data_IF_613462076488
#
_entry.id   IF_613462076488
#
_cell.length_a   1.000
_cell.length_b   1.000
_cell.length_c   1.000
_cell.angle_alpha   90.00
_cell.angle_beta   90.00
_cell.angle_gamma   90.00
#
_symmetry.space_group_name_H-M   'P 1'
#
loop_
_entity.id
_entity.type
_entity.pdbx_description
1 polymer ?
#
# COMPACT_ATOMS: atom_id res chain seq x y z
N UNK A 1 15.63 -14.09 -2.02
CA UNK A 1 14.85 -12.66 -2.23
C UNK A 1 14.94 -12.63 -3.69
N UNK A 2 13.65 -11.17 -3.90
CA UNK A 2 13.37 -11.23 -4.84
C UNK A 2 12.93 -9.71 -4.65
N UNK A 3 13.07 -8.74 -5.69
CA UNK A 3 12.30 -7.29 -5.25
C UNK A 3 11.41 -6.81 -6.46
N UNK A 4 10.60 -5.68 -5.84
CA UNK A 4 9.27 -5.87 -6.52
C UNK A 4 8.66 -4.43 -6.22
N UNK A 5 7.99 -3.64 -6.78
CA UNK A 5 7.71 -2.33 -7.25
C UNK A 5 6.39 -2.30 -7.31
N UNK A 6 5.40 -1.88 -6.42
CA UNK A 6 3.74 -1.73 -6.23
C UNK A 6 2.87 -0.64 -5.92
N UNK A 7 2.00 0.23 -6.70
CA UNK A 7 0.92 0.93 -6.14
C UNK A 7 0.21 -0.19 -5.70
N UNK A 8 0.38 0.67 -4.24
CA UNK A 8 -0.36 -0.38 -2.92
C UNK A 8 -1.75 0.52 -2.55
N UNK A 9 -3.02 -0.19 -2.79
CA UNK A 9 -4.29 0.27 -2.86
C UNK A 9 -5.53 0.18 -1.61
N UNK A 10 -5.62 0.53 -0.70
CA UNK A 10 -6.40 0.25 0.52
C UNK A 10 -7.78 0.89 0.10
N UNK A 11 -9.00 0.84 0.63
CA UNK A 11 -10.64 0.65 0.90
C UNK A 11 -10.87 0.20 2.29
N UNK A 12 -11.13 1.29 3.09
CA UNK A 12 -11.72 1.13 4.28
C UNK A 12 -13.67 2.34 4.21
N UNK A 13 -13.73 2.32 4.92
CA UNK A 13 -15.13 3.16 5.37
C UNK A 13 -14.95 3.55 6.60
N UNK A 14 -14.72 5.04 6.56
CA UNK A 14 -14.75 5.89 8.47
C UNK A 14 -15.85 6.97 8.31
N UNK A 15 -16.81 6.79 9.06
CA UNK A 15 -18.09 7.53 9.10
C UNK A 15 -17.59 8.83 9.78
N UNK A 16 -16.66 9.02 10.52
CA UNK A 16 -15.85 10.42 10.99
C UNK A 16 -15.72 11.78 10.00
N UNK A 17 -15.66 10.93 8.39
CA UNK A 17 -15.03 11.36 7.61
C UNK A 17 -16.42 11.79 6.25
N UNK A 18 -17.67 11.41 7.11
CA UNK A 18 -18.54 11.85 5.98
C UNK A 18 -18.45 13.88 5.95
N UNK A 19 -19.27 13.84 5.01
CA UNK A 19 -19.62 15.62 4.81
C UNK A 19 -20.42 15.85 3.88
N UNK A 20 -20.99 16.73 4.05
CA UNK A 20 -22.46 16.98 3.02
C UNK A 20 -21.82 18.50 2.09
N UNK A 21 -21.44 17.80 1.00
CA UNK A 21 -21.38 19.06 -0.18
C UNK A 21 -21.93 18.37 -1.25
N UNK A 22 -21.61 19.10 -2.61
CA UNK A 22 -22.00 19.00 -4.01
C UNK A 22 -20.88 18.50 -4.50
N UNK A 23 -19.66 18.38 -4.00
CA UNK A 23 -18.49 17.33 -4.42
C UNK A 23 -19.09 16.46 -3.73
N UNK A 24 -18.71 15.47 -4.44
CA UNK A 24 -18.63 13.97 -4.46
C UNK A 24 -17.52 13.06 -3.62
N UNK A 25 -16.33 13.61 -3.97
CA UNK A 25 -14.84 13.29 -3.75
C UNK A 25 -13.84 14.17 -3.54
N UNK A 26 -13.34 14.25 -1.96
CA UNK A 26 -11.85 15.19 -2.28
C UNK A 26 -10.73 14.22 -2.43
N UNK A 27 -10.08 15.21 -3.38
CA UNK A 27 -8.54 14.17 -3.98
C UNK A 27 -7.61 14.94 -2.86
N UNK A 28 -6.69 14.33 -1.65
CA UNK A 28 -6.06 14.67 -0.68
C UNK A 28 -4.53 14.55 -1.05
N UNK A 29 -3.71 15.66 -0.86
CA UNK A 29 -2.32 15.41 -0.95
C UNK A 29 -1.78 14.65 0.46
N UNK A 30 -0.50 14.63 0.11
CA UNK A 30 0.11 13.39 1.43
C UNK A 30 0.52 14.54 2.66
N UNK A 31 0.03 15.75 2.63
CA UNK A 31 -0.09 16.31 3.99
C UNK A 31 -1.22 16.09 4.98
N UNK A 32 -2.43 15.66 4.31
CA UNK A 32 -4.07 15.28 5.24
C UNK A 32 -3.60 13.96 5.45
N UNK A 33 -2.96 12.67 4.81
CA UNK A 33 -2.61 11.46 5.26
C UNK A 33 -2.18 11.11 6.64
N UNK A 34 -1.22 12.12 7.57
CA UNK A 34 -1.01 11.96 8.52
C UNK A 34 -1.63 12.63 9.70
N UNK A 35 -2.94 13.09 9.58
CA UNK A 35 -4.22 13.36 10.44
C UNK A 35 -5.52 12.93 10.62
N UNK A 36 -5.32 11.68 9.07
CA UNK A 36 -6.62 10.65 8.97
C UNK A 36 -5.67 9.17 9.71
N UNK A 37 -6.55 8.43 10.37
CA UNK A 37 -6.49 6.83 10.78
C UNK A 37 -5.93 6.27 9.43
N UNK A 38 -5.17 5.41 9.80
CA UNK A 38 -4.53 4.67 8.11
C UNK A 38 -4.33 3.42 8.88
N UNK A 39 -5.03 1.67 8.19
CA UNK A 39 -4.71 0.65 8.78
C UNK A 39 -3.23 0.81 8.62
N UNK A 40 -2.50 0.46 9.90
CA UNK A 40 -1.06 -0.41 9.82
C UNK A 40 -0.78 -1.58 9.23
N UNK A 41 -0.47 -1.82 8.03
CA UNK A 41 -0.49 -2.71 6.99
C UNK A 41 1.05 -3.08 7.18
N UNK A 42 1.29 -3.96 7.53
CA UNK A 42 2.78 -4.59 7.27
C UNK A 42 2.70 -5.86 6.04
N UNK A 43 4.05 -5.91 5.72
CA UNK A 43 4.26 -6.69 4.67
C UNK A 43 5.35 -7.89 5.61
N UNK A 44 4.85 -8.99 5.87
CA UNK A 44 5.24 -10.23 6.70
C UNK A 44 6.41 -10.67 6.79
N UNK A 45 6.83 -10.99 5.30
CA UNK A 45 8.31 -11.16 4.66
C UNK A 45 8.96 -10.11 3.94
N UNK A 46 8.82 -9.15 4.15
CA UNK A 46 9.40 -8.47 3.63
C UNK A 46 10.87 -8.14 4.49
N UNK A 47 12.18 -8.54 4.46
CA UNK A 47 13.67 -7.96 4.79
C UNK A 47 13.83 -5.99 4.60
N UNK A 48 13.28 -5.39 3.62
CA UNK A 48 13.04 -4.13 3.16
C UNK A 48 11.73 -3.72 2.91
N UNK A 49 11.08 -2.41 3.22
CA UNK A 49 9.83 -1.81 2.31
C UNK A 49 10.51 -0.53 2.13
N UNK A 50 10.35 0.18 1.41
CA UNK A 50 10.76 1.32 1.13
C UNK A 50 9.42 2.63 0.39
N UNK A 51 8.62 3.29 1.08
CA UNK A 51 8.17 4.41 0.83
C UNK A 51 8.65 5.10 -0.49
N UNK A 52 8.13 5.82 -1.46
CA UNK A 52 8.53 6.44 -2.30
C UNK A 52 8.39 8.22 -2.14
N UNK A 53 9.54 8.91 -2.09
CA UNK A 53 9.17 10.27 -1.22
C UNK A 53 10.01 11.55 -2.13
N UNK A 54 10.17 10.91 -3.78
CA UNK A 54 11.08 12.17 -4.34
C UNK A 54 10.00 12.27 -5.68
N UNK A 55 9.62 13.74 -6.12
CA UNK A 55 9.65 15.00 -5.03
C UNK A 55 8.94 15.14 -4.34
N UNK A 56 7.70 14.62 -3.95
CA UNK A 56 6.57 14.89 -3.03
C UNK A 56 6.72 13.24 -2.93
N UNK A 57 6.33 13.12 -1.18
CA UNK A 57 5.65 11.47 -0.88
C UNK A 57 4.27 11.18 -1.89
N UNK A 58 4.46 9.69 -2.38
CA UNK A 58 4.06 8.73 -3.46
C UNK A 58 3.05 8.53 -3.16
N UNK A 59 1.93 9.15 -2.25
CA UNK A 59 0.71 8.87 -1.15
C UNK A 59 -0.82 9.95 -2.14
N UNK A 60 -1.38 8.58 -2.32
CA UNK A 60 -2.59 9.56 -2.87
C UNK A 60 -4.08 9.16 -1.72
N UNK A 61 -4.84 10.57 -1.15
CA UNK A 61 -5.92 9.79 -0.36
C UNK A 61 -7.41 10.34 -1.19
N UNK A 62 -8.13 9.36 -1.51
CA UNK A 62 -9.05 10.23 -1.59
C UNK A 62 -10.50 9.89 -0.79
N UNK A 63 -11.22 11.10 -0.20
CA UNK A 63 -12.63 10.73 0.29
C UNK A 63 -13.65 10.74 -0.42
N UNK A 64 -14.49 9.96 -0.11
CA UNK A 64 -16.01 10.25 -0.95
C UNK A 64 -16.76 10.46 0.25
N UNK A 65 -17.97 11.43 -0.35
CA UNK A 65 -19.13 12.00 0.84
C UNK A 65 -19.76 11.22 1.73
N UNK A 66 -20.03 9.87 1.48
CA UNK A 66 -20.42 8.72 2.08
C UNK A 66 -19.51 8.06 2.97
N UNK A 67 -18.18 9.02 3.32
CA UNK A 67 -16.81 8.51 4.49
C UNK A 67 -16.32 7.25 3.55
N UNK A 68 -16.78 6.76 2.40
CA UNK A 68 -15.83 5.96 1.96
C UNK A 68 -14.15 6.71 1.80
N UNK A 69 -12.63 5.42 1.78
CA UNK A 69 -11.58 6.30 1.79
C UNK A 69 -10.83 5.23 0.66
N UNK A 70 -9.90 5.88 -0.16
CA UNK A 70 -9.07 4.96 -0.98
C UNK A 70 -7.93 5.73 -0.66
N UNK A 71 -6.86 5.16 -0.03
CA UNK A 71 -5.55 5.33 0.22
C UNK A 71 -5.03 4.40 -1.00
N UNK A 72 -3.76 5.18 -1.23
CA UNK A 72 -2.91 4.33 -2.45
C UNK A 72 -1.27 4.92 -2.29
N UNK A 73 -0.52 4.23 -2.12
CA UNK A 73 0.86 4.73 -1.89
C UNK A 73 1.85 3.49 -3.06
N UNK A 74 3.11 4.03 -3.49
CA UNK A 74 3.58 3.07 -4.12
C UNK A 74 5.15 2.80 -2.94
N UNK A 75 5.31 1.61 -3.38
CA UNK A 75 6.04 0.69 -2.69
C UNK A 75 7.53 0.06 -3.37
N UNK A 76 8.85 -0.05 -2.88
CA UNK A 76 9.67 -0.58 -3.26
C UNK A 76 9.37 -1.69 -2.17
N UNK A 77 9.47 -3.41 -2.39
CA UNK A 77 9.75 -4.21 -1.39
C UNK A 77 10.40 -5.33 -2.03
N UNK A 78 11.69 -5.56 -0.99
CA UNK A 78 12.67 -6.52 -0.70
C UNK A 78 11.82 -7.91 -0.08
N UNK A 79 11.60 -8.72 -0.71
CA UNK A 79 10.76 -9.61 0.47
C UNK A 79 11.71 -11.09 -0.01
N UNK A 80 11.43 -11.69 0.88
CA UNK A 80 11.95 -13.31 1.19
C UNK A 80 11.16 -13.99 0.48
N UNK A 81 12.29 -14.56 -0.37
CA UNK A 81 11.37 -16.38 -0.90
C UNK A 81 12.78 -16.99 -0.79
N UNK A 82 12.24 -18.44 -0.54
CA UNK A 82 13.26 -19.47 -0.21
C UNK A 82 13.31 -20.12 -1.09
N UNK A 83 14.09 -20.44 -1.80
CA UNK A 83 14.47 -21.39 -2.93
C UNK A 83 14.43 -22.47 -3.14
N UNK A 84 14.27 -23.59 -3.50
CA UNK A 84 14.34 -24.86 -3.15
C UNK A 84 15.34 -25.19 -4.88
N UNK A 85 16.36 -25.17 -4.31
CA UNK A 85 17.10 -25.41 -5.84
C UNK A 85 17.88 -26.94 -6.14
N UNK A 86 16.69 -27.40 -5.98
CA UNK A 86 16.99 -29.35 -6.63
C UNK A 86 17.62 -29.86 -7.75
N UNK A 87 16.71 -29.16 -8.47
CA UNK A 87 16.86 -29.58 -10.10
C UNK A 87 17.44 -28.12 -10.85
N UNK A 88 18.11 -26.94 -10.68
CA UNK A 88 19.07 -26.17 -11.34
C UNK A 88 19.08 -26.46 -12.70
N UNK A 89 18.84 -25.82 -13.40
CA UNK A 89 18.45 -24.79 -13.87
C UNK A 89 16.54 -24.75 -14.36
N UNK A 90 16.68 -26.15 -14.32
CA UNK A 90 14.91 -26.57 -14.57
C UNK A 90 14.03 -26.67 -13.44
N UNK A 91 14.05 -25.88 -12.51
CA UNK A 91 13.66 -25.55 -11.11
C UNK A 91 12.47 -24.58 -11.70
N UNK A 92 11.16 -24.61 -11.37
CA UNK A 92 10.33 -24.07 -10.72
C UNK A 92 9.94 -23.39 -9.09
N UNK A 93 9.43 -21.90 -9.43
CA UNK A 93 9.55 -21.34 -7.43
C UNK A 93 8.04 -20.51 -7.84
N UNK A 94 7.91 -20.50 -6.05
CA UNK A 94 6.47 -19.75 -5.96
C UNK A 94 7.05 -18.72 -5.31
N UNK A 95 7.08 -17.67 -5.44
CA UNK A 95 7.52 -16.52 -4.23
C UNK A 95 6.48 -15.87 -3.76
N UNK A 96 5.81 -16.20 -2.25
CA UNK A 96 5.15 -14.93 -1.66
C UNK A 96 5.04 -13.88 -1.27
N UNK A 97 3.99 -13.05 -1.45
CA UNK A 97 4.38 -11.44 -1.21
C UNK A 97 2.74 -11.90 0.43
N UNK A 98 3.35 -11.77 1.41
CA UNK A 98 2.36 -12.01 2.71
C UNK A 98 2.18 -10.12 3.31
N UNK A 99 0.96 -10.02 3.61
CA UNK A 99 0.47 -8.71 4.21
C UNK A 99 -0.67 -8.78 5.54
N UNK A 100 -0.67 -7.85 6.53
CA UNK A 100 -1.27 -8.24 7.18
C UNK A 100 -1.42 -6.94 8.32
N UNK A 101 -2.19 -6.64 9.01
CA UNK A 101 -2.36 -5.43 9.69
C UNK A 101 -1.35 -6.11 11.02
#
# INVERSE_FOLDING_TARGET
EYQIDIFFAQTWTDSRLRFNSTMKILTLNSNMVGLIWIPDTIFRNSKTAEAHWITTPNQLLRIWNDGKILYTLRLTINAECQLQLHNFPMDAHACPLTFSS
#
